data_IF_356079741031
#
_entry.id   IF_356079741031
#
_cell.length_a   1.000
_cell.length_b   1.000
_cell.length_c   1.000
_cell.angle_alpha   90.00
_cell.angle_beta   90.00
_cell.angle_gamma   90.00
#
_symmetry.space_group_name_H-M   'P 1'
#
loop_
_entity.id
_entity.type
_entity.pdbx_description
1 polymer ?
#
# COMPACT_ATOMS: atom_id res chain seq x y z
N UNK A 1 16.49 -2.38 -10.28
CA UNK A 1 16.49 -1.53 -11.42
C UNK A 1 16.85 -0.09 -11.31
N UNK A 2 17.75 0.83 -11.51
CA UNK A 2 17.80 2.48 -11.38
C UNK A 2 16.36 2.78 -10.68
N UNK A 3 16.41 3.72 -9.33
CA UNK A 3 15.84 4.56 -8.64
C UNK A 3 14.55 5.17 -9.71
N UNK A 4 15.59 6.15 -10.47
CA UNK A 4 14.97 7.25 -11.03
C UNK A 4 14.06 6.36 -12.46
N UNK A 5 14.44 5.00 -13.36
CA UNK A 5 13.66 4.21 -13.79
C UNK A 5 12.29 3.66 -13.51
N UNK A 6 12.04 3.25 -12.16
CA UNK A 6 11.48 2.88 -11.32
C UNK A 6 10.61 4.23 -10.79
N UNK A 7 10.80 5.24 -10.40
CA UNK A 7 10.03 6.39 -10.49
C UNK A 7 9.44 6.62 -11.66
N UNK A 8 9.64 6.68 -13.14
CA UNK A 8 9.15 7.02 -13.92
C UNK A 8 8.10 6.39 -14.32
N UNK A 9 8.40 4.97 -13.62
CA UNK A 9 7.07 3.70 -14.27
C UNK A 9 6.06 3.78 -12.96
N UNK A 10 6.37 4.81 -12.01
CA UNK A 10 5.15 4.44 -11.02
C UNK A 10 4.43 5.98 -11.22
N UNK A 11 5.16 7.19 -11.39
CA UNK A 11 4.84 8.41 -11.62
C UNK A 11 3.57 8.22 -12.07
N UNK A 12 2.74 8.16 -13.15
CA UNK A 12 1.59 8.13 -13.86
C UNK A 12 0.73 7.74 -12.58
N UNK A 13 0.40 6.80 -11.95
CA UNK A 13 0.25 5.89 -10.97
C UNK A 13 0.09 6.59 -9.79
N UNK A 14 0.93 7.60 -9.22
CA UNK A 14 1.12 8.74 -8.37
C UNK A 14 0.09 9.64 -8.56
N UNK A 15 0.20 10.22 -9.83
CA UNK A 15 -0.18 11.45 -11.01
C UNK A 15 -1.71 10.69 -10.45
N UNK A 16 -2.13 9.44 -11.02
CA UNK A 16 -4.07 9.48 -10.73
C UNK A 16 -4.31 9.35 -9.60
N UNK A 17 -3.25 8.77 -8.38
CA UNK A 17 -3.87 8.52 -7.03
C UNK A 17 -4.26 10.65 -6.76
N UNK A 18 -3.24 10.89 -6.97
CA UNK A 18 -3.00 12.49 -6.36
C UNK A 18 -4.28 13.21 -6.73
N UNK A 19 -4.75 13.00 -8.58
CA UNK A 19 -5.82 13.48 -8.76
C UNK A 19 -7.12 12.95 -7.94
N UNK A 20 -7.00 11.62 -8.14
CA UNK A 20 -8.47 10.75 -7.23
C UNK A 20 -8.88 11.38 -6.07
N UNK A 21 -8.27 11.45 -5.01
CA UNK A 21 -7.47 12.24 -3.54
C UNK A 21 -8.29 13.63 -3.79
N UNK A 22 -7.86 14.47 -4.47
CA UNK A 22 -7.67 15.77 -4.44
C UNK A 22 -9.45 16.61 -3.91
N UNK A 23 -9.12 16.82 -3.15
CA UNK A 23 -10.18 17.30 -2.54
C UNK A 23 -10.74 19.21 -2.89
N UNK A 24 -9.76 19.89 -2.90
CA UNK A 24 -9.43 21.28 -3.37
C UNK A 24 -8.15 21.21 -4.10
N UNK A 25 -7.90 22.19 -4.79
CA UNK A 25 -7.05 22.97 -5.87
C UNK A 25 -5.43 22.76 -4.94
N UNK A 26 -5.61 22.39 -3.70
CA UNK A 26 -4.57 22.31 -2.71
C UNK A 26 -4.35 21.21 -1.88
N UNK A 27 -5.71 20.71 -1.61
CA UNK A 27 -5.91 19.30 -0.18
C UNK A 27 -6.38 18.28 -1.04
N UNK A 28 -5.46 17.31 -0.64
CA UNK A 28 -5.62 15.83 -0.94
C UNK A 28 -6.28 15.54 0.71
N UNK A 29 -7.07 14.20 0.16
CA UNK A 29 -7.43 13.54 1.17
C UNK A 29 -6.43 12.33 1.32
N UNK A 30 -5.66 12.44 2.71
CA UNK A 30 -4.71 11.59 2.99
C UNK A 30 -5.03 10.00 3.36
N UNK A 31 -6.56 10.11 3.50
CA UNK A 31 -7.00 8.19 3.77
C UNK A 31 -7.48 7.52 3.15
N UNK A 32 -8.12 8.58 2.22
CA UNK A 32 -7.85 7.90 0.61
C UNK A 32 -6.32 7.63 -0.23
N UNK A 33 -5.58 8.46 -0.13
CA UNK A 33 -4.26 8.40 -0.20
C UNK A 33 -3.89 7.12 -0.11
N UNK A 34 -3.81 6.93 1.51
CA UNK A 34 -3.49 5.63 2.01
C UNK A 34 -4.04 4.31 1.34
N UNK A 35 -5.27 4.48 1.25
CA UNK A 35 -6.11 2.89 0.56
C UNK A 35 -5.56 2.83 -0.76
N UNK A 36 -5.23 4.09 -1.34
CA UNK A 36 -4.78 3.87 -3.19
C UNK A 36 -3.29 3.71 -2.94
N UNK A 37 -2.59 3.51 -1.77
CA UNK A 37 -1.29 3.72 -1.49
C UNK A 37 -0.44 2.09 -1.32
N UNK A 38 -1.54 1.68 0.23
CA UNK A 38 -1.51 0.09 0.09
C UNK A 38 -1.73 -0.65 -0.63
N UNK A 39 -2.61 -0.39 -1.64
CA UNK A 39 -3.42 -1.00 -2.93
C UNK A 39 -2.46 -1.23 -4.41
N UNK A 40 -1.30 0.14 -4.24
CA UNK A 40 -0.46 -0.13 -5.04
C UNK A 40 0.07 -1.16 -4.86
N UNK A 41 1.22 -0.73 -3.55
CA UNK A 41 2.06 -1.48 -3.25
C UNK A 41 1.69 -2.96 -3.48
N UNK A 42 0.27 -3.67 -2.40
CA UNK A 42 0.35 -4.89 -2.89
C UNK A 42 0.36 -5.62 -4.12
N UNK A 43 -0.17 -4.46 -5.45
CA UNK A 43 -0.46 -5.05 -6.60
C UNK A 43 0.77 -5.16 -7.09
N UNK A 44 1.77 -4.48 -6.78
CA UNK A 44 3.21 -4.35 -7.55
C UNK A 44 3.71 -5.42 -6.75
N UNK A 45 4.04 -6.33 -5.59
CA UNK A 45 4.43 -7.05 -4.78
C UNK A 45 4.15 -8.37 -5.67
N UNK A 46 2.65 -8.41 -5.53
CA UNK A 46 1.95 -9.74 -6.19
C UNK A 46 2.20 -9.69 -7.51
N UNK A 47 2.28 -8.58 -8.37
CA UNK A 47 2.75 -8.80 -9.77
C UNK A 47 3.37 -7.61 -10.60
N UNK A 48 4.97 -7.33 -10.35
CA UNK A 48 5.57 -6.77 -10.82
C UNK A 48 5.74 -6.68 -12.01
N UNK A 49 5.72 -7.54 -13.06
CA UNK A 49 5.84 -7.26 -14.20
C UNK A 49 4.85 -6.58 -15.22
N UNK A 50 3.93 -5.96 -14.41
CA UNK A 50 2.31 -5.41 -14.76
C UNK A 50 3.46 -3.86 -14.94
N UNK A 51 4.46 -3.61 -14.26
CA UNK A 51 4.97 -2.43 -14.73
C UNK A 51 6.85 -2.49 -14.91
N UNK A 52 6.85 -3.81 -15.54
CA UNK A 52 7.73 -4.25 -16.31
C UNK A 52 9.19 -4.36 -15.71
N UNK A 53 8.50 -4.67 -14.15
CA UNK A 53 9.71 -4.67 -13.12
C UNK A 53 10.07 -6.34 -12.67
N UNK A 54 10.69 -6.93 -11.74
CA UNK A 54 11.19 -8.07 -11.34
C UNK A 54 11.01 -7.83 -9.77
N UNK A 55 11.14 -9.33 -9.52
CA UNK A 55 10.96 -9.40 -7.59
C UNK A 55 12.39 -8.44 -6.95
N UNK A 56 13.34 -8.81 -7.85
CA UNK A 56 14.43 -8.07 -7.65
C UNK A 56 14.45 -6.68 -7.18
N UNK A 57 13.33 -5.50 -8.31
CA UNK A 57 13.59 -4.55 -7.79
C UNK A 57 12.64 -4.06 -6.91
N UNK A 58 12.06 -5.48 -5.78
CA UNK A 58 10.72 -4.52 -5.44
C UNK A 58 11.70 -3.92 -3.77
N UNK A 59 12.42 -3.73 -3.53
CA UNK A 59 13.74 -3.37 -2.66
C UNK A 59 13.68 -1.75 -2.95
N UNK A 60 14.33 -1.67 -4.03
CA UNK A 60 14.35 -0.46 -4.58
C UNK A 60 12.92 0.33 -4.99
N UNK A 61 12.17 -0.25 -5.64
CA UNK A 61 10.65 0.34 -5.29
C UNK A 61 9.85 0.99 -4.17
N UNK A 62 10.30 -0.05 -3.07
CA UNK A 62 9.97 0.18 -2.02
C UNK A 62 10.05 1.68 -1.40
N UNK A 63 11.91 1.89 -1.63
CA UNK A 63 12.83 2.66 -1.41
C UNK A 63 12.29 4.13 -1.80
N UNK A 64 11.65 3.84 -3.26
CA UNK A 64 10.78 4.98 -3.92
C UNK A 64 9.57 5.19 -3.62
N UNK A 65 8.43 4.46 -3.57
CA UNK A 65 7.36 4.74 -3.37
C UNK A 65 7.41 5.03 -1.85
N UNK A 66 8.38 4.75 -0.47
CA UNK A 66 8.15 5.49 0.71
C UNK A 66 8.55 6.94 0.70
N UNK A 67 9.47 7.23 0.24
CA UNK A 67 9.73 8.65 -0.49
C UNK A 67 8.89 9.40 -0.90
N UNK A 68 8.23 9.03 -1.79
CA UNK A 68 7.02 9.58 -2.33
C UNK A 68 5.48 10.04 -1.05
N UNK A 69 5.28 8.48 -0.30
CA UNK A 69 4.33 8.30 0.12
C UNK A 69 5.21 9.42 1.65
N UNK A 70 6.01 9.57 1.67
CA UNK A 70 6.32 10.34 3.38
C UNK A 70 6.32 11.58 2.42
N UNK A 71 6.70 12.24 1.23
CA UNK A 71 6.53 13.64 0.69
C UNK A 71 4.87 14.05 0.58
N UNK A 72 3.68 13.02 0.73
CA UNK A 72 2.30 13.44 0.71
C UNK A 72 1.98 13.41 1.91
N UNK A 73 1.93 11.70 2.92
CA UNK A 73 1.23 11.55 3.93
C UNK A 73 2.06 12.26 5.23
N UNK A 74 3.11 12.71 4.93
CA UNK A 74 4.24 13.22 6.12
C UNK A 74 4.71 11.59 7.00
N UNK A 75 6.01 12.07 8.01
CA UNK A 75 6.23 10.97 8.70
C UNK A 75 7.24 10.60 7.93
N UNK A 76 8.10 9.33 8.59
CA UNK A 76 8.81 8.61 8.54
C UNK A 76 7.86 6.88 8.44
N UNK A 77 8.35 6.32 8.04
CA UNK A 77 7.69 4.82 7.75
C UNK A 77 6.32 4.89 7.11
N UNK A 78 5.81 5.63 6.12
CA UNK A 78 4.41 6.49 5.49
C UNK A 78 3.80 4.97 4.50
N UNK A 79 4.42 4.20 4.23
CA UNK A 79 3.93 2.94 3.79
C UNK A 79 3.16 1.90 4.65
N UNK A 80 3.94 1.24 5.91
CA UNK A 80 3.89 1.15 6.80
C UNK A 80 2.83 1.46 7.82
N UNK A 81 3.15 2.63 7.89
CA UNK A 81 1.60 3.52 8.80
C UNK A 81 0.56 3.42 8.20
N UNK A 82 0.55 3.73 6.63
CA UNK A 82 -0.35 3.09 5.79
C UNK A 82 -1.74 2.04 5.86
N UNK A 83 -0.72 0.66 6.15
CA UNK A 83 -1.30 -0.56 6.81
C UNK A 83 -1.55 -0.91 8.09
N UNK A 84 -1.00 0.17 8.67
CA UNK A 84 -1.27 0.29 9.81
C UNK A 84 -2.39 0.79 10.24
N UNK A 85 -3.18 2.36 9.65
CA UNK A 85 -4.41 2.75 9.45
C UNK A 85 -5.53 1.97 9.06
N UNK A 86 -5.01 0.79 7.99
CA UNK A 86 -6.34 -0.09 7.42
C UNK A 86 -6.52 -1.00 8.95
N UNK A 87 -6.02 -1.12 9.64
CA UNK A 87 -6.31 -2.15 11.20
C UNK A 87 -7.07 -1.01 12.07
N UNK A 88 -7.02 0.37 11.64
CA UNK A 88 -8.09 0.95 13.12
C UNK A 88 -9.05 1.06 11.92
N UNK A 89 -10.02 1.80 13.54
CA UNK A 89 -11.57 2.01 13.05
C UNK A 89 -11.61 3.11 12.00
N UNK A 90 -11.09 3.52 11.98
CA UNK A 90 -11.08 4.82 10.90
C UNK A 90 -10.61 4.53 9.30
N UNK A 91 -9.49 3.56 9.36
CA UNK A 91 -8.91 2.91 7.95
C UNK A 91 -10.41 1.84 7.61
N UNK A 92 -10.99 1.12 8.60
CA UNK A 92 -12.09 0.26 8.40
C UNK A 92 -13.10 1.29 7.67
N UNK A 93 -13.88 2.21 8.25
CA UNK A 93 -14.46 3.12 7.99
C UNK A 93 -14.43 3.53 6.56
N UNK A 94 -13.15 4.03 6.07
CA UNK A 94 -12.81 4.59 4.55
C UNK A 94 -12.73 3.50 3.61
N UNK A 95 -12.25 2.31 4.31
CA UNK A 95 -12.52 0.99 3.32
C UNK A 95 -13.86 0.76 2.69
N UNK A 96 -14.49 0.69 3.92
CA UNK A 96 -16.40 1.04 3.11
C UNK A 96 -16.69 2.33 2.69
N UNK A 97 -16.64 3.19 2.54
CA UNK A 97 -16.63 4.07 1.99
C UNK A 97 -15.66 3.79 0.75
N UNK A 98 -14.68 3.48 0.23
CA UNK A 98 -14.24 3.53 -0.83
C UNK A 98 -15.02 1.86 -1.82
N UNK A 99 -16.11 1.56 -1.04
CA UNK A 99 -16.53 0.65 -1.70
C UNK A 99 -15.70 -0.82 -2.49
N UNK A 100 -14.72 -1.07 -1.34
CA UNK A 100 -14.03 -2.20 -1.69
C UNK A 100 -14.42 -3.32 -2.13
N UNK A 101 -14.02 -3.98 -2.97
CA UNK A 101 -14.57 -5.51 -2.70
C UNK A 101 -14.29 -6.50 -1.70
N UNK A 102 -14.73 -7.65 -1.12
CA UNK A 102 -14.55 -8.00 -0.30
C UNK A 102 -12.83 -8.50 -0.35
N UNK A 103 -12.87 -9.61 -1.96
CA UNK A 103 -11.57 -10.12 -1.81
C UNK A 103 -10.14 -8.79 -2.06
N UNK A 104 -10.67 -7.74 -2.26
CA UNK A 104 -9.53 -6.50 -2.01
C UNK A 104 -9.55 -6.04 -0.42
N UNK A 105 -10.24 -6.20 0.07
CA UNK A 105 -10.48 -5.91 1.65
C UNK A 105 -9.41 -6.64 2.19
N UNK A 106 -9.67 -8.04 1.74
CA UNK A 106 -8.83 -9.18 2.36
C UNK A 106 -7.73 -9.34 2.01
N UNK A 107 -7.04 -9.25 0.71
CA UNK A 107 -6.14 -9.09 0.38
C UNK A 107 -5.05 -7.25 1.03
N UNK A 108 -6.07 -6.61 1.37
CA UNK A 108 -5.04 -5.47 2.27
C UNK A 108 -5.34 -6.10 3.81
N UNK A 109 -5.65 -6.49 4.55
CA UNK A 109 -5.81 -6.90 5.66
C UNK A 109 -4.69 -8.24 5.63
N UNK A 110 -4.34 -9.22 5.16
CA UNK A 110 -3.11 -10.10 4.79
C UNK A 110 -2.00 -9.29 4.78
N UNK A 111 -1.99 -8.07 3.70
CA UNK A 111 -0.54 -7.59 3.74
C UNK A 111 -0.32 -6.71 4.75
N UNK A 112 -1.28 -5.84 5.37
CA UNK A 112 -1.49 -5.24 6.58
C UNK A 112 -1.00 -6.41 7.70
N UNK A 113 -1.57 -7.32 8.34
CA UNK A 113 -1.12 -8.30 9.11
C UNK A 113 0.60 -8.47 8.68
N UNK A 114 0.78 -8.77 7.38
CA UNK A 114 2.60 -9.29 7.20
C UNK A 114 3.35 -8.01 7.31
N UNK A 115 3.08 -6.43 7.17
CA UNK A 115 3.80 -5.32 7.04
C UNK A 115 3.68 -4.85 8.65
N UNK A 116 2.35 -4.87 9.65
CA UNK A 116 3.01 -4.42 10.91
C UNK A 116 3.33 -5.01 11.74
N UNK A 117 2.80 -6.76 12.25
CA UNK A 117 3.46 -7.43 12.84
C UNK A 117 3.89 -8.67 12.09
N UNK A 118 5.08 -9.13 11.42
CA UNK A 118 5.26 -10.09 10.78
C UNK A 118 5.77 -11.19 11.91
N UNK A 119 6.00 -11.54 12.74
CA UNK A 119 6.10 -12.85 13.90
C UNK A 119 4.92 -13.13 14.28
N UNK A 120 3.59 -11.70 14.43
CA UNK A 120 2.26 -12.51 15.39
C UNK A 120 1.60 -12.72 13.21
N UNK A 121 2.09 -13.01 11.99
CA UNK A 121 1.47 -13.49 10.90
C UNK A 121 1.85 -14.51 11.04
N UNK A 122 3.35 -14.77 11.63
CA UNK A 122 3.66 -16.17 11.34
C UNK A 122 2.84 -17.56 12.09
N UNK A 123 2.67 -16.74 13.26
CA UNK A 123 1.86 -17.39 14.13
C UNK A 123 0.84 -18.14 14.17
N UNK A 124 -0.33 -16.72 13.31
CA UNK A 124 -1.49 -17.36 12.80
C UNK A 124 -1.25 -17.99 11.82
N UNK A 125 -0.16 -17.67 10.76
CA UNK A 125 -0.17 -18.87 9.78
C UNK A 125 0.32 -20.23 10.48
N UNK A 126 0.78 -20.49 11.26
CA UNK A 126 1.16 -21.63 11.44
C UNK A 126 -0.23 -22.40 12.20
N UNK A 127 -1.40 -21.61 12.83
CA UNK A 127 -2.45 -21.82 13.65
C UNK A 127 -3.60 -22.32 12.47
N UNK A 128 -3.88 -21.61 11.51
CA UNK A 128 -4.41 -21.89 9.91
C UNK A 128 -3.62 -23.45 9.89
N UNK A 129 -2.40 -23.64 9.27
CA UNK A 129 -1.81 -24.75 8.44
C UNK A 129 -1.93 -26.10 9.68
N UNK A 130 -2.22 -25.79 11.19
CA UNK A 130 -2.35 -27.08 11.80
C UNK A 130 -3.75 -26.98 12.00
N UNK A 131 -4.79 -26.54 11.44
CA UNK A 131 -6.39 -27.02 11.66
C UNK A 131 -7.14 -27.03 10.39
N UNK A 132 -6.14 -27.65 9.42
CA UNK A 132 -6.60 -27.78 8.09
C UNK A 132 -5.97 -29.32 7.58
#
# INVERSE_FOLDING_TARGET
>A
MESDEILRRLAPLFAEMDKQCMVTDHLIDKDQWRIYLTTMWSNLVMDPENLGMTEADLEDAYRVIEREAENRLGGEDALVEAFRFLTTKDGERCIEKAKLRKSHKDMLLYFSSMMVDPERHKQYMEEIRDST
#
